data_IF_871822909626
#
_entry.id   IF_871822909626
#
_cell.length_a   1.000
_cell.length_b   1.000
_cell.length_c   1.000
_cell.angle_alpha   90.00
_cell.angle_beta   90.00
_cell.angle_gamma   90.00
#
_symmetry.space_group_name_H-M   'P 1'
#
loop_
_entity.id
_entity.type
_entity.pdbx_description
1 polymer ?
#
# COMPACT_ATOMS: atom_id res chain seq x y z
N UNK A 1 23.42 -5.26 36.83
CA UNK A 1 24.22 -4.03 35.60
C UNK A 1 22.23 -4.35 34.79
N UNK A 2 22.37 -2.54 35.43
CA UNK A 2 20.86 -2.16 34.65
C UNK A 2 21.27 -2.13 33.24
N UNK A 3 20.56 -2.77 32.65
CA UNK A 3 20.48 -2.63 31.09
C UNK A 3 19.34 -1.50 30.43
N UNK A 4 20.29 -0.50 30.31
CA UNK A 4 19.07 0.57 29.69
C UNK A 4 17.95 0.29 28.33
N UNK A 5 17.04 1.13 28.75
CA UNK A 5 15.71 0.68 27.49
C UNK A 5 16.19 0.55 26.31
N UNK A 6 17.18 1.68 25.65
CA UNK A 6 17.30 1.52 24.53
C UNK A 6 17.96 0.01 24.08
N UNK A 7 18.73 -0.40 24.60
CA UNK A 7 19.18 -1.72 24.67
C UNK A 7 18.78 -2.72 24.38
N UNK A 8 17.56 -2.78 25.08
CA UNK A 8 16.91 -3.81 25.52
C UNK A 8 15.75 -3.53 24.37
N UNK A 9 15.36 -2.25 23.70
CA UNK A 9 15.14 -2.10 22.44
C UNK A 9 15.71 -3.03 21.56
N UNK A 10 17.02 -2.65 21.23
CA UNK A 10 18.13 -2.95 19.90
C UNK A 10 17.80 -4.58 19.73
N UNK A 11 17.28 -5.18 21.41
CA UNK A 11 17.68 -6.65 21.22
C UNK A 11 15.97 -7.76 20.90
N UNK A 12 15.16 -6.53 21.33
CA UNK A 12 14.03 -6.57 20.63
C UNK A 12 13.53 -6.31 18.66
N UNK A 13 14.56 -5.67 17.98
CA UNK A 13 14.49 -5.77 16.87
C UNK A 13 15.55 -6.69 16.87
N UNK A 14 16.76 -7.03 17.19
CA UNK A 14 17.45 -8.27 16.79
C UNK A 14 16.73 -9.61 16.86
N UNK A 15 16.03 -9.91 17.60
CA UNK A 15 14.98 -10.93 17.61
C UNK A 15 14.11 -10.80 16.45
N UNK A 16 13.52 -9.30 16.26
CA UNK A 16 12.47 -9.65 15.46
C UNK A 16 13.30 -9.88 13.91
N UNK A 17 14.09 -8.90 13.45
CA UNK A 17 15.07 -9.43 12.41
C UNK A 17 15.24 -11.09 12.10
N UNK A 18 15.04 -11.98 13.29
CA UNK A 18 15.48 -13.02 12.69
C UNK A 18 14.77 -14.04 12.39
N UNK A 19 13.32 -13.50 12.84
CA UNK A 19 11.75 -14.16 12.48
C UNK A 19 11.35 -13.58 11.48
N UNK A 20 11.62 -13.00 10.50
CA UNK A 20 10.80 -12.02 9.25
C UNK A 20 12.31 -12.00 8.61
N UNK A 21 11.62 -11.82 7.11
CA UNK A 21 12.51 -11.12 6.16
C UNK A 21 12.97 -9.98 6.36
N UNK A 22 14.41 -10.37 5.67
CA UNK A 22 15.31 -8.81 5.32
C UNK A 22 14.68 -7.61 5.18
N UNK A 23 13.79 -8.54 3.73
CA UNK A 23 12.70 -7.34 3.24
C UNK A 23 11.65 -6.57 4.01
N UNK A 24 11.08 -7.89 5.16
CA UNK A 24 10.01 -7.29 5.49
C UNK A 24 10.06 -6.10 6.66
N UNK A 25 11.49 -6.54 7.32
CA UNK A 25 12.28 -5.98 8.35
C UNK A 25 12.57 -4.35 8.27
N UNK A 26 13.11 -4.64 6.79
CA UNK A 26 13.92 -2.72 6.41
C UNK A 26 12.24 -2.13 6.13
N UNK A 27 10.99 -2.69 5.75
CA UNK A 27 10.48 -2.15 5.29
C UNK A 27 9.04 -1.42 6.53
N UNK A 28 9.01 -1.73 7.60
CA UNK A 28 8.81 -1.79 8.70
C UNK A 28 9.19 -1.66 9.96
N UNK A 29 10.06 -2.09 10.25
CA UNK A 29 10.87 -1.87 11.48
C UNK A 29 11.78 -1.21 11.47
N UNK A 30 12.81 -0.61 10.67
CA UNK A 30 13.80 -0.27 10.19
C UNK A 30 13.31 1.75 10.70
N UNK A 31 12.28 2.01 10.65
CA UNK A 31 12.20 3.14 10.50
C UNK A 31 11.45 3.49 11.74
N UNK A 32 11.14 2.85 12.93
CA UNK A 32 10.82 2.90 14.28
C UNK A 32 11.66 2.84 15.21
N UNK A 33 11.43 4.15 15.89
CA UNK A 33 12.41 4.86 17.18
C UNK A 33 11.85 4.19 18.64
N UNK A 34 12.61 3.64 19.49
CA UNK A 34 12.33 3.71 20.42
C UNK A 34 12.37 5.13 21.10
N UNK A 35 11.20 5.69 22.17
CA UNK A 35 11.34 7.06 22.89
C UNK A 35 11.22 7.02 23.99
N UNK A 36 10.79 5.89 24.98
CA UNK A 36 10.78 5.97 26.38
C UNK A 36 10.13 4.71 26.87
N UNK A 37 10.34 4.15 28.00
CA UNK A 37 10.17 2.71 28.68
C UNK A 37 10.03 3.78 30.55
N UNK A 38 8.49 3.61 30.63
CA UNK A 38 7.69 3.70 31.70
C UNK A 38 7.66 2.10 32.87
N UNK A 39 8.47 2.45 33.44
CA UNK A 39 8.25 1.32 34.94
C UNK A 39 6.94 1.05 35.12
N UNK A 40 6.78 1.92 36.06
CA UNK A 40 5.76 2.15 36.42
C UNK A 40 4.35 1.81 35.95
N UNK A 41 3.86 2.19 34.70
CA UNK A 41 3.22 1.64 33.93
C UNK A 41 3.60 0.27 32.70
N UNK A 42 4.50 -0.25 33.31
CA UNK A 42 5.34 -1.19 32.64
C UNK A 42 4.58 -1.48 30.44
N UNK A 43 5.02 0.54 30.34
CA UNK A 43 4.76 1.03 28.91
C UNK A 43 6.05 0.94 28.43
N UNK A 44 6.20 0.35 27.02
CA UNK A 44 7.14 1.10 26.26
C UNK A 44 6.42 1.76 25.05
N UNK A 45 7.29 2.96 24.54
CA UNK A 45 6.57 4.21 23.56
C UNK A 45 7.60 4.27 22.92
N UNK A 46 6.87 3.86 21.03
CA UNK A 46 7.64 3.67 19.86
C UNK A 46 7.84 4.55 19.46
N UNK A 47 7.90 5.65 18.64
CA UNK A 47 8.05 6.52 17.33
C UNK A 47 7.73 5.58 15.85
N UNK A 48 6.70 5.64 15.25
CA UNK A 48 6.57 5.23 13.70
C UNK A 48 6.08 6.18 13.20
N UNK A 49 6.16 6.45 11.14
CA UNK A 49 6.37 7.27 10.73
C UNK A 49 5.15 7.81 10.64
N UNK A 50 4.13 6.63 10.75
CA UNK A 50 2.66 6.84 10.12
C UNK A 50 1.71 6.44 10.61
N UNK A 51 0.10 6.44 11.07
CA UNK A 51 -0.87 6.11 11.65
C UNK A 51 -1.03 4.43 10.44
N UNK A 52 -0.54 4.85 9.47
CA UNK A 52 -0.67 3.38 8.98
C UNK A 52 0.34 2.47 9.08
N UNK A 53 1.66 2.65 9.47
CA UNK A 53 2.25 1.87 10.23
C UNK A 53 2.32 1.24 11.26
N UNK A 54 1.77 1.82 12.16
CA UNK A 54 1.10 1.47 13.70
C UNK A 54 0.05 0.55 13.14
N UNK A 55 -0.99 0.86 12.49
CA UNK A 55 -2.39 -0.37 12.12
C UNK A 55 -1.61 -1.66 11.21
N UNK A 56 -0.61 -1.44 10.46
CA UNK A 56 -0.08 -2.70 10.40
C UNK A 56 0.79 -3.43 10.98
N UNK A 57 1.52 -3.05 11.91
CA UNK A 57 2.13 -3.56 13.14
C UNK A 57 1.28 -4.56 14.04
N UNK A 58 0.55 -3.61 14.50
CA UNK A 58 -0.89 -4.18 15.23
C UNK A 58 -1.48 -5.53 14.62
N UNK A 59 -1.67 -5.32 13.35
CA UNK A 59 -2.71 -6.21 12.34
C UNK A 59 -1.73 -7.44 12.12
N UNK A 60 -0.38 -7.35 11.35
CA UNK A 60 0.10 -8.54 11.48
C UNK A 60 1.42 -8.93 12.12
N UNK A 61 1.95 -8.24 13.36
CA UNK A 61 3.32 -8.35 13.65
C UNK A 61 3.03 -8.31 15.46
N UNK A 62 1.56 -7.96 16.12
CA UNK A 62 1.09 -7.93 17.23
C UNK A 62 1.60 -8.92 18.11
N UNK A 63 1.74 -10.10 17.76
CA UNK A 63 1.96 -11.36 18.55
C UNK A 63 3.94 -11.53 18.34
N UNK A 64 4.50 -11.23 16.94
CA UNK A 64 5.44 -11.14 17.23
C UNK A 64 6.60 -10.18 17.96
N UNK A 65 5.91 -8.60 18.26
CA UNK A 65 6.41 -7.68 19.05
C UNK A 65 5.90 -7.92 20.46
N UNK A 66 4.60 -8.38 20.88
CA UNK A 66 4.56 -9.15 22.05
C UNK A 66 5.53 -9.50 22.59
N UNK A 67 5.67 -10.85 22.25
CA UNK A 67 6.96 -12.29 22.45
C UNK A 67 8.61 -11.39 22.54
N UNK A 68 8.59 -10.17 21.55
CA UNK A 68 9.79 -9.64 21.52
C UNK A 68 10.09 -8.86 22.75
N UNK A 69 9.19 -7.85 23.07
CA UNK A 69 8.93 -7.15 24.69
C UNK A 69 8.89 -8.03 25.94
N UNK A 70 7.76 -8.91 26.00
CA UNK A 70 7.99 -9.80 27.09
C UNK A 70 9.13 -10.46 27.35
N UNK A 71 10.00 -10.68 26.26
CA UNK A 71 11.40 -10.97 26.61
C UNK A 71 11.83 -10.56 26.66
N UNK A 72 12.10 -9.48 26.78
CA UNK A 72 13.50 -8.35 27.00
C UNK A 72 13.10 -6.99 28.19
N UNK A 73 11.73 -6.44 28.43
CA UNK A 73 10.96 -6.16 28.71
C UNK A 73 10.32 -6.75 30.45
N UNK A 74 9.90 -7.79 30.67
CA UNK A 74 9.42 -8.74 31.16
C UNK A 74 7.84 -8.86 30.82
N UNK A 75 7.45 -9.40 31.23
CA UNK A 75 6.15 -10.27 31.16
C UNK A 75 5.15 -8.96 31.89
N UNK A 76 4.15 -8.61 30.86
CA UNK A 76 2.60 -7.73 30.92
C UNK A 76 3.08 -5.99 30.70
N UNK A 77 3.78 -6.34 29.62
CA UNK A 77 4.25 -4.81 29.02
C UNK A 77 2.86 -4.35 27.96
N UNK A 78 2.95 -3.36 27.81
CA UNK A 78 2.03 -2.66 26.79
C UNK A 78 3.06 -2.09 26.10
N UNK A 79 2.31 -1.86 25.00
CA UNK A 79 3.21 -0.96 23.64
C UNK A 79 2.15 0.25 23.29
N UNK A 80 2.65 1.34 23.47
CA UNK A 80 2.26 2.32 22.80
C UNK A 80 2.92 2.97 21.89
N UNK A 81 2.25 3.63 20.91
CA UNK A 81 2.49 4.01 19.59
C UNK A 81 2.98 5.92 19.70
N UNK A 82 3.87 6.25 18.94
CA UNK A 82 3.72 7.85 18.88
C UNK A 82 4.09 8.27 17.45
N UNK A 83 2.69 8.93 16.73
CA UNK A 83 3.25 9.14 15.22
C UNK A 83 3.94 10.69 15.14
N UNK A 84 4.68 10.71 14.70
CA UNK A 84 5.44 11.55 13.47
C UNK A 84 4.52 12.34 12.60
N UNK A 85 3.85 13.58 13.25
CA UNK A 85 3.32 14.67 12.63
C UNK A 85 3.90 15.67 11.98
N UNK A 86 4.55 16.28 10.92
CA UNK A 86 5.23 17.17 10.51
C UNK A 86 3.92 18.53 10.48
N UNK A 87 4.54 19.04 11.62
CA UNK A 87 3.90 20.57 12.14
C UNK A 87 3.36 20.62 13.54
N UNK A 88 3.93 21.48 13.92
CA UNK A 88 3.57 21.90 14.95
C UNK A 88 1.44 21.58 16.01
N UNK A 89 1.13 20.65 16.35
CA UNK A 89 0.47 20.54 17.37
C UNK A 89 0.41 19.09 17.78
N UNK A 90 0.49 19.38 18.95
CA UNK A 90 0.34 18.77 20.53
C UNK A 90 -0.66 18.02 20.28
N UNK A 91 -1.05 16.91 19.52
CA UNK A 91 -2.22 16.05 20.08
C UNK A 91 -1.93 14.95 20.27
N UNK A 92 -1.18 14.55 21.50
CA UNK A 92 -1.23 12.93 22.07
C UNK A 92 -2.36 12.01 21.66
N UNK A 93 -2.40 11.22 20.88
CA UNK A 93 -3.56 10.28 20.76
C UNK A 93 -2.62 9.10 21.35
N UNK A 94 -3.26 8.70 22.63
CA UNK A 94 -2.97 7.40 23.50
C UNK A 94 -4.13 6.46 23.03
N UNK A 95 -3.65 5.10 22.15
CA UNK A 95 -4.27 4.17 21.68
C UNK A 95 -4.06 3.29 23.03
N UNK A 96 -4.82 3.04 24.05
CA UNK A 96 -4.54 1.98 25.02
C UNK A 96 -5.17 0.51 24.23
N UNK A 97 -4.13 -0.30 24.09
CA UNK A 97 -4.50 -1.61 23.65
C UNK A 97 -5.37 -2.30 24.77
N UNK A 98 -6.51 -2.97 24.55
CA UNK A 98 -7.60 -3.26 25.04
C UNK A 98 -6.99 -4.62 25.66
N UNK A 99 -7.71 -5.07 26.84
CA UNK A 99 -7.24 -6.14 27.80
C UNK A 99 -7.31 -7.35 27.39
N UNK A 100 -6.44 -8.33 28.44
CA UNK A 100 -5.82 -9.96 27.88
C UNK A 100 -7.09 -10.68 28.03
N UNK A 101 -7.66 -11.34 26.56
CA UNK A 101 -8.28 -12.25 26.57
C UNK A 101 -7.69 -13.34 27.35
N UNK A 102 -8.42 -14.35 28.06
CA UNK A 102 -8.31 -14.95 28.81
C UNK A 102 -8.34 -16.37 28.21
N UNK A 103 -7.75 -17.73 28.08
CA UNK A 103 -8.16 -18.71 27.27
C UNK A 103 -8.93 -19.53 27.69
N UNK A 104 -10.42 -19.98 27.07
CA UNK A 104 -11.08 -20.91 27.42
C UNK A 104 -11.35 -21.16 26.21
N UNK A 105 -10.45 -22.24 25.47
CA UNK A 105 -10.32 -23.74 24.88
C UNK A 105 -11.68 -24.50 25.46
N UNK A 106 -12.78 -24.52 24.62
CA UNK A 106 -13.99 -25.37 24.37
C UNK A 106 -13.39 -26.04 22.98
N UNK A 107 -13.50 -27.57 22.42
CA UNK A 107 -13.52 -27.96 21.40
C UNK A 107 -14.88 -27.92 20.97
N UNK A 108 -15.10 -26.79 19.31
CA UNK A 108 -16.41 -27.38 19.03
C UNK A 108 -16.07 -28.05 17.76
N UNK A 109 -15.99 -29.64 17.79
CA UNK A 109 -16.42 -30.28 16.64
C UNK A 109 -16.64 -30.06 15.11
N UNK A 110 -15.77 -29.87 14.42
CA UNK A 110 -16.44 -29.13 12.91
C UNK A 110 -16.40 -30.94 12.58
N UNK A 111 -17.83 -31.21 11.73
CA UNK A 111 -18.01 -31.99 10.70
C UNK A 111 -17.24 -31.95 9.56
N UNK A 112 -16.40 -33.54 9.45
CA UNK A 112 -15.67 -33.65 7.61
C UNK A 112 -16.94 -33.12 6.89
N UNK A 113 -16.88 -33.02 5.65
CA UNK A 113 -16.83 -32.78 4.35
C UNK A 113 -16.06 -33.04 3.42
N UNK A 114 -15.47 -34.37 3.10
CA UNK A 114 -14.70 -35.17 2.58
C UNK A 114 -15.04 -34.04 0.97
N UNK A 115 -13.96 -33.52 0.25
CA UNK A 115 -14.15 -33.82 -1.24
C UNK A 115 -12.51 -33.11 -1.84
N UNK A 116 -11.65 -33.74 -1.77
CA UNK A 116 -10.59 -33.77 -2.61
C UNK A 116 -11.32 -34.01 -4.35
N UNK A 117 -10.78 -33.16 -4.96
CA UNK A 117 -9.95 -33.81 -5.98
C UNK A 117 -8.80 -32.84 -6.58
N UNK A 118 -7.51 -32.91 -6.66
CA UNK A 118 -6.12 -32.37 -7.20
C UNK A 118 -7.38 -31.92 -8.81
N UNK A 119 -7.10 -30.61 -8.69
CA UNK A 119 -6.90 -30.08 -10.22
C UNK A 119 -6.18 -28.45 -9.98
N UNK A 120 -4.42 -29.33 -10.25
CA UNK A 120 -3.28 -28.14 -10.60
C UNK A 120 -3.92 -27.47 -12.17
N UNK A 121 -4.95 -27.43 -12.30
CA UNK A 121 -5.04 -26.94 -13.67
C UNK A 121 -6.16 -25.72 -14.10
N UNK A 122 -6.43 -25.20 -13.16
CA UNK A 122 -7.52 -24.06 -13.39
C UNK A 122 -7.28 -22.72 -12.28
N UNK A 123 -5.42 -22.26 -12.92
CA UNK A 123 -4.74 -20.99 -12.61
C UNK A 123 -4.89 -20.26 -14.06
N UNK A 124 -5.89 -20.05 -14.70
CA UNK A 124 -5.53 -18.86 -15.83
C UNK A 124 -5.34 -17.88 -15.12
N UNK A 125 -4.79 -17.32 -15.39
CA UNK A 125 -5.27 -15.34 -15.00
C UNK A 125 -6.45 -15.15 -14.80
N UNK A 126 -7.54 -14.75 -13.86
CA UNK A 126 -8.31 -14.39 -14.12
C UNK A 126 -8.65 -12.74 -14.35
N UNK A 127 -8.96 -12.45 -15.71
CA UNK A 127 -9.14 -11.15 -16.46
C UNK A 127 -9.51 -10.29 -15.26
N UNK A 128 -9.23 -9.38 -15.26
CA UNK A 128 -9.73 -8.59 -14.19
C UNK A 128 -10.53 -7.58 -15.19
N UNK A 129 -11.35 -6.80 -14.76
CA UNK A 129 -12.31 -5.92 -15.43
C UNK A 129 -11.28 -4.79 -15.88
N UNK A 130 -10.68 -4.08 -16.95
CA UNK A 130 -9.73 -3.25 -16.78
C UNK A 130 -10.02 -1.67 -16.78
N UNK A 131 -11.13 -1.51 -16.68
CA UNK A 131 -12.11 -0.37 -16.59
C UNK A 131 -11.57 0.47 -17.76
N UNK A 132 -11.07 0.00 -18.36
CA UNK A 132 -10.58 1.17 -19.83
C UNK A 132 -11.81 1.63 -21.12
N UNK A 133 -12.43 2.91 -21.26
CA UNK A 133 -12.70 3.31 -22.45
C UNK A 133 -12.17 2.51 -23.80
N UNK A 134 -12.90 1.83 -24.40
CA UNK A 134 -12.11 1.14 -25.90
C UNK A 134 -12.48 2.26 -26.71
N UNK A 135 -12.96 3.14 -27.02
CA UNK A 135 -13.66 4.52 -27.68
C UNK A 135 -11.76 5.34 -27.68
N UNK A 136 -11.51 5.55 -26.47
CA UNK A 136 -9.95 6.38 -26.32
C UNK A 136 -8.87 5.61 -26.44
N UNK A 137 -8.54 5.68 -27.88
CA UNK A 137 -7.29 5.07 -28.43
C UNK A 137 -6.28 6.02 -29.49
N UNK A 138 -5.18 5.62 -29.86
CA UNK A 138 -4.16 6.64 -30.01
C UNK A 138 -4.18 7.03 -31.29
N UNK A 139 -5.69 6.11 -32.72
CA UNK A 139 -6.04 6.48 -33.69
C UNK A 139 -6.76 7.73 -33.60
N UNK A 140 -7.44 8.04 -32.84
CA UNK A 140 -8.43 9.43 -32.74
C UNK A 140 -8.11 10.66 -31.61
N UNK A 141 -7.04 10.12 -30.80
CA UNK A 141 -6.32 11.48 -30.50
C UNK A 141 -5.92 12.07 -31.41
N UNK A 142 -6.66 12.80 -30.81
CA UNK A 142 -5.86 14.95 -32.17
C UNK A 142 -4.27 15.15 -31.41
N UNK A 143 -3.49 14.78 -32.47
CA UNK A 143 -2.09 15.34 -32.19
C UNK A 143 -2.53 16.93 -32.87
N UNK A 144 -1.42 17.64 -31.79
CA UNK A 144 -0.97 19.18 -31.32
C UNK A 144 0.61 18.75 -31.05
N UNK A 145 1.39 20.06 -31.62
CA UNK A 145 2.24 20.72 -31.00
C UNK A 145 2.71 20.67 -29.70
N UNK A 146 1.57 20.94 -28.72
CA UNK A 146 1.60 20.61 -27.34
C UNK A 146 1.36 19.32 -26.61
N UNK A 147 0.98 18.02 -27.32
CA UNK A 147 1.18 17.09 -26.79
C UNK A 147 1.57 15.92 -27.60
N UNK A 148 2.48 16.21 -28.68
CA UNK A 148 3.14 15.41 -29.81
C UNK A 148 4.12 14.34 -29.03
N UNK A 149 4.83 15.45 -27.76
CA UNK A 149 6.08 14.59 -26.77
C UNK A 149 5.03 13.49 -25.67
N UNK A 150 4.27 14.20 -25.16
CA UNK A 150 3.21 12.93 -24.31
C UNK A 150 2.73 11.88 -24.81
N UNK A 151 2.25 12.07 -26.44
CA UNK A 151 1.71 10.94 -26.95
C UNK A 151 2.62 10.22 -27.78
N UNK A 152 3.87 10.30 -27.99
CA UNK A 152 5.44 9.54 -28.29
C UNK A 152 5.55 9.03 -27.27
N UNK A 153 5.66 9.42 -25.97
CA UNK A 153 6.27 8.58 -25.09
C UNK A 153 5.19 7.54 -24.74
N UNK A 154 3.76 8.23 -24.78
CA UNK A 154 2.60 6.82 -24.33
C UNK A 154 2.65 6.11 -25.01
N UNK A 155 3.20 5.98 -26.71
CA UNK A 155 3.32 5.04 -27.57
C UNK A 155 4.05 3.74 -26.93
N UNK A 156 5.69 4.48 -26.67
CA UNK A 156 6.72 4.04 -26.45
C UNK A 156 6.67 3.12 -25.19
N UNK A 157 5.43 3.84 -24.03
CA UNK A 157 5.23 2.95 -23.07
C UNK A 157 4.30 2.12 -23.06
N UNK A 158 3.67 1.85 -24.09
CA UNK A 158 2.20 1.16 -24.49
C UNK A 158 2.71 -0.28 -25.38
N UNK A 159 3.73 -0.06 -26.14
CA UNK A 159 4.91 -0.67 -26.97
C UNK A 159 5.63 -1.57 -25.45
N UNK A 160 6.37 -1.09 -25.13
CA UNK A 160 6.91 -1.92 -23.68
C UNK A 160 6.81 -1.22 -22.19
N UNK A 161 6.02 -2.02 -21.76
CA UNK A 161 4.99 -1.46 -20.23
C UNK A 161 5.94 -1.99 -19.51
N UNK A 162 7.48 -2.85 -19.17
CA UNK A 162 8.11 -3.30 -18.84
C UNK A 162 9.38 -2.23 -18.48
N UNK A 163 9.54 -1.42 -19.71
CA UNK A 163 11.20 -0.75 -19.60
C UNK A 163 10.44 0.40 -18.20
N UNK A 164 11.47 0.45 -17.12
CA UNK A 164 11.39 1.73 -16.48
C UNK A 164 11.46 2.93 -16.95
N UNK A 165 11.98 2.77 -18.29
CA UNK A 165 12.06 4.78 -18.73
C UNK A 165 10.61 5.00 -18.62
N UNK A 166 10.98 6.16 -18.47
CA UNK A 166 9.43 6.96 -17.91
C UNK A 166 8.49 6.30 -16.88
N UNK A 167 8.72 5.90 -15.96
CA UNK A 167 8.03 5.15 -14.92
C UNK A 167 8.40 6.13 -13.48
N UNK A 168 7.76 7.05 -12.51
CA UNK A 168 6.37 7.37 -12.78
C UNK A 168 6.39 7.87 -14.54
N UNK A 169 4.92 7.45 -15.19
CA UNK A 169 4.59 8.43 -16.45
C UNK A 169 3.42 9.23 -15.86
N UNK A 170 4.15 10.97 -15.93
CA UNK A 170 3.31 11.61 -15.31
C UNK A 170 2.62 12.82 -16.12
N UNK A 171 0.70 12.85 -15.96
CA UNK A 171 0.71 14.11 -17.28
C UNK A 171 -0.38 14.94 -16.78
N UNK A 172 -0.15 16.13 -16.41
CA UNK A 172 -0.57 17.35 -16.57
C UNK A 172 -0.52 18.27 -17.29
N UNK A 173 -1.80 19.34 -17.03
CA UNK A 173 -2.53 19.70 -17.50
C UNK A 173 -4.10 20.54 -17.13
N UNK A 174 -4.21 21.80 -17.72
CA UNK A 174 -5.30 22.32 -17.61
C UNK A 174 -6.44 21.33 -18.25
N UNK A 175 -7.96 21.29 -17.36
CA UNK A 175 -9.14 20.26 -17.88
C UNK A 175 -9.06 20.35 -19.37
N UNK A 176 -9.73 19.52 -20.14
CA UNK A 176 -9.99 19.13 -21.47
C UNK A 176 -8.76 19.15 -22.13
N UNK A 177 -7.74 19.12 -21.66
CA UNK A 177 -6.09 18.86 -22.69
C UNK A 177 -5.96 17.64 -23.30
N UNK A 178 -7.08 16.66 -22.92
CA UNK A 178 -6.92 14.72 -23.03
C UNK A 178 -6.34 13.92 -23.03
N UNK A 179 -5.78 14.95 -21.25
CA UNK A 179 -4.79 14.02 -20.25
C UNK A 179 -5.53 12.48 -19.99
N UNK A 180 -7.41 12.29 -19.78
CA UNK A 180 -7.85 11.13 -19.68
C UNK A 180 -7.93 10.17 -21.12
N UNK A 181 -7.73 10.95 -22.39
CA UNK A 181 -7.68 10.15 -23.22
C UNK A 181 -5.93 9.63 -23.34
N UNK A 182 -5.12 10.28 -23.82
CA UNK A 182 -4.19 10.19 -23.59
C UNK A 182 -3.65 8.81 -23.01
N UNK A 183 -3.98 9.20 -21.60
CA UNK A 183 -3.43 7.68 -20.09
C UNK A 183 -4.74 6.40 -20.72
N UNK A 184 -6.02 6.79 -21.50
CA UNK A 184 -6.78 5.39 -21.65
C UNK A 184 -5.99 4.86 -22.66
N UNK A 185 -6.10 5.60 -24.12
CA UNK A 185 -4.98 5.15 -25.38
C UNK A 185 -4.02 4.50 -24.74
N UNK A 186 -2.92 4.52 -23.76
CA UNK A 186 -1.92 3.58 -23.17
C UNK A 186 -2.01 2.57 -22.98
N UNK A 187 -3.25 2.66 -22.17
CA UNK A 187 -4.20 1.08 -21.31
C UNK A 187 -4.69 0.45 -22.29
N UNK A 188 -5.30 1.22 -23.57
CA UNK A 188 -6.06 0.21 -24.37
C UNK A 188 -5.34 -0.79 -25.28
N UNK A 189 -4.32 0.29 -25.89
CA UNK A 189 -3.13 -0.21 -26.22
C UNK A 189 -1.87 -1.07 -26.11
N UNK A 190 -1.46 -1.15 -24.97
CA UNK A 190 -0.74 -2.01 -24.22
C UNK A 190 -1.73 -3.32 -23.58
N UNK A 191 -3.23 -3.42 -23.79
CA UNK A 191 -4.17 -4.44 -23.12
C UNK A 191 -4.21 -4.99 -24.87
N UNK A 192 -4.15 -4.49 -25.63
CA UNK A 192 -4.37 -4.49 -27.23
C UNK A 192 -3.09 -5.55 -27.78
N UNK A 193 -1.61 -4.89 -27.06
CA UNK A 193 -0.57 -5.49 -27.91
C UNK A 193 -0.27 -7.11 -26.45
N UNK A 194 -0.63 -6.63 -25.43
CA UNK A 194 0.00 -7.53 -24.06
C UNK A 194 -1.51 -8.00 -23.74
N UNK A 195 -2.37 -8.85 -23.87
CA UNK A 195 -3.61 -9.28 -23.57
C UNK A 195 -3.54 -10.28 -22.14
N UNK A 196 -2.28 -10.24 -21.61
CA UNK A 196 -2.39 -11.30 -20.17
C UNK A 196 -1.60 -10.16 -19.51
N UNK A 197 -1.54 -8.90 -19.63
CA UNK A 197 -1.14 -8.33 -18.57
C UNK A 197 -2.38 -7.40 -18.00
N UNK A 198 -2.41 -6.96 -16.74
CA UNK A 198 -3.28 -6.53 -15.59
C UNK A 198 -3.14 -5.41 -15.99
N UNK A 199 -4.09 -4.73 -16.56
CA UNK A 199 -4.44 -2.94 -16.97
C UNK A 199 -4.85 -2.90 -15.99
N UNK A 200 -5.33 -1.86 -15.10
CA UNK A 200 -6.68 -1.03 -14.61
C UNK A 200 -6.33 0.58 -15.29
N UNK A 201 -7.61 0.76 -15.36
CA UNK A 201 -7.62 2.43 -15.08
C UNK A 201 -8.74 2.66 -14.27
N UNK A 202 -8.11 3.77 -13.50
CA UNK A 202 -9.05 4.02 -12.34
C UNK A 202 -9.05 5.62 -12.17
N UNK A 203 -10.05 6.13 -11.56
CA UNK A 203 -10.15 7.67 -11.14
C UNK A 203 -10.10 7.85 -9.75
N UNK A 204 -9.21 8.63 -9.27
CA UNK A 204 -8.78 9.01 -7.99
C UNK A 204 -10.17 9.00 -7.01
N UNK A 205 -11.12 9.59 -7.77
CA UNK A 205 -12.37 9.36 -6.75
C UNK A 205 -13.37 7.63 -6.51
N UNK A 206 -12.81 7.22 -7.67
CA UNK A 206 -13.18 5.47 -7.59
C UNK A 206 -12.26 4.82 -6.40
N UNK A 207 -11.12 5.21 -6.36
CA UNK A 207 -10.14 4.83 -5.70
C UNK A 207 -10.25 4.79 -4.12
N UNK A 208 -10.68 6.34 -3.98
CA UNK A 208 -11.13 6.49 -2.73
C UNK A 208 -11.97 5.85 -1.73
N UNK A 209 -13.07 6.02 -2.91
CA UNK A 209 -14.76 5.01 -2.63
C UNK A 209 -14.27 3.82 -2.35
N UNK A 210 -13.56 3.12 -3.13
CA UNK A 210 -13.48 1.89 -3.17
C UNK A 210 -12.27 1.51 -1.46
N UNK A 211 -11.33 2.19 -0.94
CA UNK A 211 -10.60 2.35 0.34
C UNK A 211 -11.45 2.94 1.35
N UNK A 212 -12.48 4.03 1.01
CA UNK A 212 -13.41 4.36 2.82
C UNK A 212 -14.26 2.70 2.70
N UNK A 213 -14.49 2.01 1.52
CA UNK A 213 -15.04 0.90 1.67
C UNK A 213 -15.04 -0.27 2.05
N UNK A 214 -12.96 -0.54 1.95
CA UNK A 214 -12.25 -1.50 2.45
C UNK A 214 -11.80 -1.28 3.46
N UNK A 215 -11.92 0.09 3.70
CA UNK A 215 -11.66 0.46 5.74
C UNK A 215 -12.82 -0.30 6.74
N UNK A 216 -14.34 0.43 6.05
CA UNK A 216 -15.34 -0.01 6.38
C UNK A 216 -15.89 -1.31 7.07
N UNK A 217 -15.56 -2.09 5.91
CA UNK A 217 -15.09 -3.71 5.92
C UNK A 217 -14.16 -4.12 6.71
N UNK A 218 -13.24 -3.70 6.96
CA UNK A 218 -11.92 -4.26 7.55
C UNK A 218 -11.52 -5.58 6.37
N UNK A 219 -11.58 -4.95 4.68
CA UNK A 219 -10.87 -5.79 3.96
C UNK A 219 -9.71 -4.77 3.29
N UNK A 220 -9.05 -3.92 4.03
CA UNK A 220 -8.25 -3.26 3.37
C UNK A 220 -6.73 -3.43 3.06
N UNK A 221 -6.59 -5.24 3.56
CA UNK A 221 -5.35 -5.76 3.38
C UNK A 221 -5.52 -6.64 1.83
N UNK A 222 -6.97 -7.02 1.68
CA UNK A 222 -7.50 -7.54 0.30
C UNK A 222 -7.29 -6.24 -0.96
N UNK A 223 -8.05 -4.99 -0.57
CA UNK A 223 -7.77 -4.35 -0.94
C UNK A 223 -6.21 -3.84 -2.01
N UNK A 224 -5.21 -3.75 -0.67
CA UNK A 224 -3.65 -3.28 -1.14
C UNK A 224 -3.15 -4.50 -2.04
N UNK A 225 -3.63 -6.04 -2.09
CA UNK A 225 -2.89 -6.96 -2.09
C UNK A 225 -4.09 -7.33 -3.95
N UNK A 226 -5.15 -6.31 -4.22
CA UNK A 226 -5.70 -6.45 -5.52
C UNK A 226 -4.74 -5.88 -5.95
N UNK A 227 -4.20 -4.36 -5.70
CA UNK A 227 -3.64 -3.59 -6.91
C UNK A 227 -2.26 -3.70 -6.47
N UNK A 228 -1.77 -4.41 -5.56
CA UNK A 228 -0.42 -5.26 -5.95
C UNK A 228 0.45 -6.18 -7.03
N UNK A 229 -1.20 -6.90 -7.56
CA UNK A 229 -1.30 -7.57 -8.51
C UNK A 229 -1.44 -7.36 -9.86
N UNK A 230 -1.59 -5.44 -10.27
CA UNK A 230 -1.78 -4.77 -11.35
C UNK A 230 -0.41 -5.04 -11.95
N UNK A 231 0.05 -5.00 -13.21
CA UNK A 231 1.12 -4.73 -14.17
C UNK A 231 1.29 -3.32 -14.30
N UNK A 232 0.07 -2.80 -15.42
CA UNK A 232 -0.52 -1.57 -15.68
C UNK A 232 -1.20 -0.39 -14.62
N UNK A 233 -1.10 -0.21 -13.68
CA UNK A 233 -1.82 1.30 -13.04
C UNK A 233 -2.07 2.18 -13.54
N UNK A 234 -2.99 2.49 -14.16
CA UNK A 234 -3.38 4.00 -14.26
C UNK A 234 -4.66 4.85 -13.30
N UNK A 235 -4.09 5.89 -13.04
CA UNK A 235 -4.97 6.87 -12.52
C UNK A 235 -5.04 8.59 -12.81
N UNK A 236 -6.39 8.66 -12.77
CA UNK A 236 -6.74 9.94 -13.66
C UNK A 236 -7.48 10.78 -12.34
N UNK A 237 -7.03 11.72 -12.17
CA UNK A 237 -7.48 13.34 -11.99
C UNK A 237 -6.93 12.96 -10.18
N UNK A 238 -5.75 12.46 -9.54
CA UNK A 238 -5.32 12.20 -8.54
C UNK A 238 -5.31 13.78 -7.71
N UNK A 239 -5.49 15.03 -8.22
CA UNK A 239 -5.45 16.20 -7.07
C UNK A 239 -6.71 15.95 -6.51
N UNK A 240 -7.56 14.94 -6.98
CA UNK A 240 -9.31 14.88 -6.12
C UNK A 240 -8.41 14.38 -4.71
N UNK A 241 -7.66 13.56 -4.06
CA UNK A 241 -6.84 13.47 -2.91
C UNK A 241 -6.53 14.44 -2.36
N UNK A 242 -6.67 15.33 -2.69
CA UNK A 242 -6.09 16.66 -1.74
C UNK A 242 -6.56 16.60 -0.64
N UNK A 243 -5.55 16.79 0.10
CA UNK A 243 -6.43 17.04 1.98
C UNK A 243 -6.48 15.22 2.28
N UNK A 244 -6.94 14.79 1.46
CA UNK A 244 -7.28 12.72 1.65
C UNK A 244 -5.83 11.86 2.48
N UNK A 245 -5.32 11.92 3.34
CA UNK A 245 -4.42 11.69 3.80
C UNK A 245 -4.28 10.39 3.83
N UNK A 246 -5.37 9.90 4.05
CA UNK A 246 -5.60 8.25 4.44
C UNK A 246 -5.81 7.70 3.33
N UNK A 247 -5.86 8.21 1.79
CA UNK A 247 -5.91 7.50 1.06
C UNK A 247 -4.56 8.05 0.22
N UNK A 248 -3.58 9.01 0.25
CA UNK A 248 -2.42 9.35 0.10
C UNK A 248 -1.98 8.18 0.30
N UNK A 249 -1.91 7.73 1.83
CA UNK A 249 -0.82 7.19 2.59
C UNK A 249 -0.81 5.64 1.98
N UNK A 250 -2.47 4.99 1.61
CA UNK A 250 -2.74 4.07 0.97
C UNK A 250 -2.07 3.90 -0.64
N UNK A 251 -2.20 4.75 -1.07
CA UNK A 251 -1.61 5.07 -2.44
C UNK A 251 -0.15 4.93 -3.06
N UNK A 252 -0.37 5.35 -1.77
CA UNK A 252 2.04 5.42 -1.95
C UNK A 252 2.44 4.35 -1.16
N UNK A 253 1.59 3.50 -0.67
CA UNK A 253 2.35 2.17 -0.68
C UNK A 253 2.26 1.18 -1.35
N UNK A 254 1.00 1.23 -1.79
CA UNK A 254 0.66 0.71 -3.21
C UNK A 254 1.73 0.93 -4.61
N UNK A 255 1.88 2.44 -4.55
CA UNK A 255 2.83 2.71 -5.42
C UNK A 255 4.17 2.18 -5.43
N UNK A 256 4.84 2.26 -4.18
CA UNK A 256 6.10 2.12 -3.99
C UNK A 256 6.23 0.35 -4.20
N UNK A 257 5.59 -0.22 -3.58
CA UNK A 257 5.35 -1.96 -3.93
C UNK A 257 5.01 -1.91 -5.67
N UNK A 258 4.38 -1.22 -6.25
CA UNK A 258 4.64 -1.37 -7.68
C UNK A 258 5.97 -1.08 -8.75
N UNK A 259 6.07 0.16 -8.04
CA UNK A 259 7.43 0.47 -8.78
C UNK A 259 9.04 -0.08 -8.18
N UNK A 260 8.92 -0.71 -7.23
CA UNK A 260 9.85 -1.67 -6.83
C UNK A 260 9.84 -2.89 -7.38
N UNK A 261 8.74 -3.00 -7.70
CA UNK A 261 8.26 -4.61 -8.99
C UNK A 261 8.51 -4.42 -10.17
N UNK A 262 9.10 -3.40 -10.87
CA UNK A 262 9.06 -3.04 -12.23
C UNK A 262 7.41 -2.76 -12.89
N UNK A 263 6.15 -2.71 -11.94
CA UNK A 263 5.35 -2.44 -12.33
C UNK A 263 5.18 -0.89 -13.18
N UNK A 264 4.14 -0.85 -14.15
CA UNK A 264 3.95 0.47 -14.75
C UNK A 264 3.19 0.98 -14.06
N UNK A 265 3.29 2.49 -14.08
CA UNK A 265 2.32 3.86 -13.11
C UNK A 265 2.58 4.54 -14.13
N UNK A 266 0.93 4.97 -14.35
CA UNK A 266 0.43 6.37 -15.77
C UNK A 266 -0.25 7.12 -14.48
N UNK A 267 0.00 8.62 -13.98
CA UNK A 267 -0.63 9.04 -13.18
C UNK A 267 -1.06 10.55 -14.15
N UNK A 268 -2.60 11.02 -14.00
CA UNK A 268 -2.69 12.50 -14.31
C UNK A 268 -3.42 13.32 -13.25
N UNK A 269 -3.52 14.54 -13.65
CA UNK A 269 -3.38 15.35 -12.99
C UNK A 269 -4.05 16.52 -13.79
N UNK A 270 -4.91 17.63 -13.08
CA UNK A 270 -5.28 19.02 -13.73
C UNK A 270 -4.04 20.05 -13.27
N UNK A 271 -3.34 19.79 -11.91
CA UNK A 271 -2.09 19.91 -11.49
C UNK A 271 -0.96 20.05 -11.70
N UNK A 272 0.41 20.26 -11.41
CA UNK A 272 1.56 20.16 -11.70
C UNK A 272 2.05 19.50 -10.43
N UNK A 273 3.42 18.12 -10.29
CA UNK A 273 3.47 18.10 -9.19
C UNK A 273 4.44 18.98 -7.99
N UNK A 274 4.29 20.07 -7.76
CA UNK A 274 4.84 21.11 -7.16
C UNK A 274 3.33 21.31 -6.65
N UNK A 275 2.32 21.19 -6.67
CA UNK A 275 1.31 21.77 -6.12
C UNK A 275 0.30 20.79 -5.74
#
# INVERSE_FOLDING_TARGET
>A
MNISPEKLWDKCLAFISKNISEQTYNTWFKSIVFEAFNEEKKMVVIRVPSHFVCEYLEEHYVKLLHVALSREFGSGIQLSYRIVTDKENKQTQTMEGEQPVEDTLKPQQREHVNESPNTLDSLAPQQIDSQLNPQLTFDNYIEGSSNLFSRTIGKTIAENPQSMQFNPFFVFGPSGCGKTHLINAIGVETKRIFPEKRVLYISARLFEVQYTNAVLRNTINDFINFYQTIDVLIVDDIQEWEDKKGTQNTFFHIFNHLFRNGKRIILASDRPPVQ
#
